data_IF_983049863163
#
_entry.id   IF_983049863163
#
_cell.length_a   1.000
_cell.length_b   1.000
_cell.length_c   1.000
_cell.angle_alpha   90.00
_cell.angle_beta   90.00
_cell.angle_gamma   90.00
#
_symmetry.space_group_name_H-M   'P 1'
#
loop_
_entity.id
_entity.type
_entity.pdbx_description
1 polymer ?
#
# COMPACT_ATOMS: atom_id res chain seq x y z
N UNK A 1 -49.33 20.43 -13.58
CA UNK A 1 -47.87 20.23 -12.98
C UNK A 1 -46.68 18.86 -14.23
N UNK A 2 -46.78 18.78 -15.00
CA UNK A 2 -45.56 17.56 -16.15
C UNK A 2 -44.51 17.85 -15.49
N UNK A 3 -44.44 16.75 -14.32
CA UNK A 3 -42.97 16.62 -14.09
C UNK A 3 -41.99 15.56 -15.19
N UNK A 4 -41.39 16.26 -15.13
CA UNK A 4 -40.14 15.79 -16.52
C UNK A 4 -39.24 15.57 -15.58
N UNK A 5 -38.95 14.64 -15.32
CA UNK A 5 -37.07 14.28 -14.87
C UNK A 5 -36.33 14.64 -16.37
N UNK A 6 -34.91 15.54 -15.82
CA UNK A 6 -34.22 15.61 -16.89
C UNK A 6 -33.21 14.76 -17.05
N UNK A 7 -33.50 14.06 -17.96
CA UNK A 7 -32.03 12.45 -18.49
C UNK A 7 -31.27 13.85 -18.83
N UNK A 8 -29.80 13.38 -18.16
CA UNK A 8 -28.56 13.99 -18.76
C UNK A 8 -28.67 13.02 -19.89
N UNK A 9 -28.32 12.78 -21.32
CA UNK A 9 -27.94 12.45 -22.29
C UNK A 9 -26.36 11.97 -22.04
N UNK A 10 -26.21 10.55 -22.47
CA UNK A 10 -24.88 9.80 -22.08
C UNK A 10 -24.41 10.13 -23.58
N UNK A 11 -23.19 11.05 -23.02
CA UNK A 11 -22.24 11.45 -24.36
C UNK A 11 -21.69 10.20 -24.96
N UNK A 12 -21.04 10.35 -25.95
CA UNK A 12 -21.11 9.18 -27.57
C UNK A 12 -20.76 7.34 -26.43
N UNK A 13 -20.79 6.88 -26.08
CA UNK A 13 -20.63 5.61 -25.52
C UNK A 13 -18.49 4.81 -26.65
N UNK A 14 -17.61 5.05 -25.84
CA UNK A 14 -16.16 4.92 -26.15
C UNK A 14 -16.10 3.67 -27.08
N UNK A 15 -15.76 3.87 -28.21
CA UNK A 15 -15.52 2.93 -29.43
C UNK A 15 -15.62 1.66 -28.67
N UNK A 16 -16.46 0.70 -29.13
CA UNK A 16 -16.24 -1.00 -28.84
C UNK A 16 -14.30 -1.14 -29.12
N UNK A 17 -13.76 -2.10 -28.32
CA UNK A 17 -13.09 -2.78 -28.57
C UNK A 17 -12.67 -3.67 -29.82
N UNK A 18 -11.70 -4.08 -30.78
CA UNK A 18 -11.52 -5.01 -31.71
C UNK A 18 -10.72 -5.95 -31.09
N UNK A 19 -11.18 -6.76 -30.27
CA UNK A 19 -10.55 -8.05 -29.86
C UNK A 19 -9.38 -8.46 -31.03
N UNK A 20 -9.54 -8.66 -32.28
CA UNK A 20 -8.76 -9.33 -33.44
C UNK A 20 -7.41 -8.32 -33.43
N UNK A 21 -7.82 -7.31 -33.05
CA UNK A 21 -6.42 -6.31 -33.30
C UNK A 21 -5.37 -6.20 -31.94
N UNK A 22 -5.95 -6.74 -31.14
CA UNK A 22 -5.28 -6.78 -29.57
C UNK A 22 -3.99 -7.43 -29.95
N UNK A 23 -3.13 -7.17 -29.51
CA UNK A 23 -1.40 -7.88 -29.67
C UNK A 23 -1.18 -7.95 -27.94
N UNK A 24 -1.19 -9.10 -27.56
CA UNK A 24 -1.22 -9.12 -25.89
C UNK A 24 0.47 -9.62 -25.79
N UNK A 25 1.23 -9.97 -26.88
CA UNK A 25 2.67 -10.64 -26.53
C UNK A 25 2.64 -11.89 -26.51
N UNK A 26 3.63 -12.53 -25.25
CA UNK A 26 4.04 -13.32 -24.50
C UNK A 26 3.03 -13.78 -23.32
N UNK A 27 1.76 -12.66 -23.02
CA UNK A 27 1.17 -12.52 -21.73
C UNK A 27 -0.34 -13.30 -22.02
N UNK A 28 -0.68 -13.92 -21.08
CA UNK A 28 -1.64 -14.65 -20.77
C UNK A 28 -3.03 -14.06 -21.36
N UNK A 29 -3.76 -14.80 -22.46
CA UNK A 29 -5.03 -14.28 -22.73
C UNK A 29 -6.41 -14.79 -22.47
N UNK A 30 -6.52 -15.25 -21.29
CA UNK A 30 -7.70 -16.10 -21.00
C UNK A 30 -7.09 -16.42 -19.25
N UNK A 31 -8.48 -15.93 -18.68
CA UNK A 31 -8.05 -16.16 -16.88
C UNK A 31 -7.54 -17.54 -16.24
N UNK A 32 -6.74 -17.53 -15.33
CA UNK A 32 -6.27 -18.23 -14.78
C UNK A 32 -7.30 -19.62 -14.33
N UNK A 33 -7.22 -20.82 -14.11
CA UNK A 33 -8.12 -21.39 -13.61
C UNK A 33 -7.78 -21.13 -12.04
N UNK A 34 -9.29 -21.02 -11.27
CA UNK A 34 -9.52 -21.00 -9.69
C UNK A 34 -8.29 -21.89 -9.13
N UNK A 35 -7.66 -20.64 -8.21
CA UNK A 35 -6.28 -20.59 -7.58
C UNK A 35 -6.41 -21.30 -6.25
N UNK A 36 -7.27 -21.82 -5.99
CA UNK A 36 -7.62 -22.98 -4.96
C UNK A 36 -7.50 -22.30 -3.40
N UNK A 37 -6.85 -23.14 -2.94
CA UNK A 37 -5.91 -22.87 -1.83
C UNK A 37 -4.39 -22.38 -2.02
N UNK A 38 -3.68 -21.89 -1.00
CA UNK A 38 -2.27 -21.49 -0.82
C UNK A 38 -1.34 -22.69 -1.05
N UNK A 39 -0.84 -23.15 -1.64
CA UNK A 39 0.38 -24.06 -1.77
C UNK A 39 1.26 -24.31 -0.72
N UNK A 40 1.40 -23.53 0.30
CA UNK A 40 2.03 -23.96 1.66
C UNK A 40 1.77 -22.90 2.77
N UNK A 41 1.97 -23.35 4.15
CA UNK A 41 2.06 -22.19 5.01
C UNK A 41 2.30 -20.80 5.21
N UNK A 42 3.85 -20.71 4.14
CA UNK A 42 4.96 -19.88 3.81
C UNK A 42 3.50 -18.52 2.94
N UNK A 43 2.85 -19.17 2.02
CA UNK A 43 2.27 -18.17 1.08
C UNK A 43 0.88 -18.43 1.42
N UNK A 44 0.45 -18.86 3.25
CA UNK A 44 -0.82 -18.66 3.66
C UNK A 44 -0.35 -17.57 4.56
N UNK A 45 0.97 -17.25 4.96
CA UNK A 45 1.29 -15.98 5.99
C UNK A 45 1.62 -14.73 5.47
N UNK A 46 1.94 -15.09 4.05
CA UNK A 46 2.16 -14.07 2.90
C UNK A 46 0.63 -13.06 2.85
N UNK A 47 -0.28 -14.24 1.85
CA UNK A 47 -1.69 -13.44 2.03
C UNK A 47 -2.13 -13.19 3.48
N UNK A 48 -1.99 -13.42 4.39
CA UNK A 48 -2.27 -13.04 5.84
C UNK A 48 -1.66 -11.89 5.83
N UNK A 49 -0.45 -11.07 5.52
CA UNK A 49 0.32 -10.06 5.50
C UNK A 49 0.21 -8.87 4.97
N UNK A 50 -0.66 -9.42 4.00
CA UNK A 50 -0.94 -8.44 2.93
C UNK A 50 -2.17 -8.23 3.00
N UNK A 51 -3.60 -8.96 3.91
CA UNK A 51 -4.58 -8.62 4.43
C UNK A 51 -4.35 -8.15 5.59
N UNK A 52 -3.67 -7.92 6.70
CA UNK A 52 -3.38 -6.40 7.36
C UNK A 52 -3.42 -5.57 6.78
N UNK A 53 -3.02 -5.03 5.67
CA UNK A 53 -2.74 -3.94 5.06
C UNK A 53 -4.15 -3.34 5.23
N UNK A 54 -5.11 -3.82 5.34
CA UNK A 54 -6.51 -2.98 5.37
C UNK A 54 -6.92 -2.29 6.89
N UNK A 55 -6.28 -2.96 7.87
CA UNK A 55 -6.34 -2.65 9.12
C UNK A 55 -5.12 -1.93 10.19
N UNK A 56 -4.01 -1.49 9.28
CA UNK A 56 -2.98 -0.65 9.33
C UNK A 56 -3.22 0.68 9.09
N UNK A 57 -3.05 1.38 9.95
CA UNK A 57 -3.61 3.16 9.81
C UNK A 57 -2.57 3.86 8.75
N UNK A 58 -2.82 4.23 7.72
CA UNK A 58 -2.32 4.73 6.73
C UNK A 58 -1.29 6.20 7.93
N UNK A 59 -0.24 6.81 7.28
CA UNK A 59 -0.09 7.75 8.37
C UNK A 59 -0.72 9.19 7.40
N UNK A 60 -1.12 9.49 6.37
CA UNK A 60 -2.27 10.46 5.82
C UNK A 60 -3.70 10.57 6.26
N UNK A 61 -3.70 8.96 7.42
CA UNK A 61 -5.15 9.43 8.36
C UNK A 61 -4.85 10.00 9.28
N UNK A 62 -3.55 9.81 10.02
CA UNK A 62 -2.91 10.57 11.24
C UNK A 62 -2.13 12.29 11.29
N UNK A 63 -1.86 12.46 10.08
CA UNK A 63 -1.44 13.86 9.38
C UNK A 63 -1.70 13.74 7.52
N UNK A 64 -2.35 14.69 7.44
CA UNK A 64 -2.68 14.66 5.90
C UNK A 64 -1.46 15.24 4.82
N UNK A 65 -0.90 15.69 5.69
CA UNK A 65 0.82 16.08 4.85
C UNK A 65 1.63 14.64 4.45
N UNK A 66 1.21 13.71 5.14
CA UNK A 66 2.38 12.16 5.58
C UNK A 66 1.75 11.83 4.08
N UNK A 67 2.14 12.05 2.97
CA UNK A 67 2.13 11.30 1.74
C UNK A 67 3.02 10.75 0.50
N UNK A 68 4.48 11.42 1.25
CA UNK A 68 5.61 10.79 0.52
C UNK A 68 5.93 9.34 0.93
N UNK A 69 6.16 8.80 -0.55
CA UNK A 69 6.79 7.40 -0.30
C UNK A 69 8.66 7.85 -0.48
N UNK A 70 9.10 7.32 0.29
CA UNK A 70 10.36 7.03 0.90
C UNK A 70 11.27 5.78 1.29
N UNK A 71 11.18 5.06 0.73
CA UNK A 71 10.88 3.52 0.93
C UNK A 71 12.30 3.72 1.89
N UNK A 72 13.00 3.76 1.67
CA UNK A 72 14.34 3.82 2.07
C UNK A 72 14.35 4.09 3.34
N UNK A 73 13.05 5.24 3.96
CA UNK A 73 13.36 5.47 5.30
C UNK A 73 11.99 5.58 5.97
N UNK A 74 10.80 4.97 5.22
CA UNK A 74 9.81 4.98 5.22
C UNK A 74 8.92 3.63 4.70
N UNK A 75 9.24 2.32 4.76
CA UNK A 75 9.01 1.49 4.30
C UNK A 75 7.03 1.24 4.64
N UNK A 76 6.87 0.86 3.41
CA UNK A 76 5.68 0.18 3.37
C UNK A 76 5.70 -1.33 2.51
N UNK A 77 4.74 -2.27 3.20
CA UNK A 77 4.96 -3.31 2.78
C UNK A 77 4.54 -4.61 4.07
N UNK A 78 4.25 -5.93 3.71
CA UNK A 78 3.73 -7.23 4.18
C UNK A 78 4.96 -7.52 4.64
N UNK A 79 5.03 -8.25 6.27
CA UNK A 79 6.21 -8.92 6.95
C UNK A 79 5.95 -10.20 6.62
N UNK A 80 6.20 -10.70 6.31
CA UNK A 80 6.01 -12.52 6.27
C UNK A 80 7.08 -12.83 7.17
N UNK A 81 7.62 -12.59 7.69
CA UNK A 81 9.47 -13.32 8.41
C UNK A 81 9.95 -12.30 9.47
N UNK A 82 10.81 -12.79 10.17
CA UNK A 82 11.44 -11.83 11.52
C UNK A 82 12.20 -10.94 10.47
N UNK A 83 13.16 -11.56 9.38
CA UNK A 83 13.81 -10.88 8.53
C UNK A 83 13.26 -9.58 7.90
N UNK A 84 12.16 -9.75 7.35
CA UNK A 84 11.45 -8.46 7.14
C UNK A 84 11.18 -7.85 7.96
N UNK A 85 11.38 -7.63 9.46
CA UNK A 85 11.31 -6.66 10.21
C UNK A 85 12.36 -5.77 10.31
N UNK A 86 13.55 -6.47 9.72
CA UNK A 86 14.61 -4.95 9.13
C UNK A 86 14.39 -4.39 8.38
N UNK A 87 13.36 -4.03 7.96
CA UNK A 87 12.49 -2.74 7.11
C UNK A 87 12.19 -1.85 8.38
N UNK A 88 11.72 -2.42 9.38
CA UNK A 88 11.04 -1.48 10.25
C UNK A 88 12.34 -0.72 11.86
N UNK A 89 13.42 -1.41 11.70
CA UNK A 89 14.14 -1.03 12.44
C UNK A 89 15.37 -1.05 12.32
N UNK A 90 16.02 -0.04 12.55
CA UNK A 90 17.89 -0.33 12.49
C UNK A 90 18.44 -1.25 12.84
N UNK A 91 18.54 -2.17 12.83
CA UNK A 91 19.29 -3.45 13.41
C UNK A 91 18.27 -4.73 13.53
N UNK A 92 18.88 -5.33 13.86
CA UNK A 92 18.43 -6.72 14.11
C UNK A 92 17.93 -6.85 15.72
N UNK A 93 18.24 -6.48 16.72
CA UNK A 93 18.06 -6.65 17.82
C UNK A 93 16.28 -6.97 18.36
N UNK A 94 15.68 -6.05 17.74
CA UNK A 94 14.06 -5.44 17.86
C UNK A 94 13.44 -7.02 17.07
N UNK A 95 14.00 -7.04 15.74
CA UNK A 95 13.77 -8.38 14.84
C UNK A 95 13.67 -9.47 16.15
N UNK A 96 14.71 -9.65 16.32
CA UNK A 96 15.43 -10.92 17.32
C UNK A 96 14.44 -10.82 18.46
N UNK A 97 13.83 -9.83 19.23
CA UNK A 97 12.89 -9.99 20.61
C UNK A 97 11.63 -10.38 19.92
N UNK A 98 11.47 -9.75 18.63
CA UNK A 98 9.72 -9.93 17.94
C UNK A 98 9.43 -12.05 17.33
N UNK A 99 10.84 -12.15 17.05
CA UNK A 99 11.18 -13.76 16.95
C UNK A 99 11.40 -14.72 18.06
N UNK A 100 12.42 -14.21 19.44
CA UNK A 100 11.48 -14.92 20.40
C UNK A 100 10.45 -15.15 20.75
N UNK A 101 9.52 -14.00 20.77
CA UNK A 101 8.23 -14.67 21.30
C UNK A 101 6.90 -14.99 20.05
N UNK A 102 7.64 -15.30 19.36
CA UNK A 102 6.45 -16.31 18.64
C UNK A 102 5.89 -15.55 17.67
N UNK A 103 7.03 -14.48 16.58
CA UNK A 103 6.15 -13.59 15.55
C UNK A 103 5.49 -14.69 14.49
N UNK A 104 4.37 -13.75 14.17
CA UNK A 104 3.74 -14.34 12.82
C UNK A 104 3.83 -13.92 11.43
N UNK A 105 3.25 -13.01 11.12
CA UNK A 105 3.20 -12.02 10.29
C UNK A 105 2.83 -10.12 10.64
N UNK A 106 3.57 -9.21 9.51
CA UNK A 106 2.62 -8.32 9.98
C UNK A 106 2.64 -7.32 8.62
N UNK A 107 2.37 -6.12 9.00
CA UNK A 107 2.51 -5.16 7.74
C UNK A 107 2.55 -3.84 8.25
N UNK A 108 3.37 -3.27 7.72
CA UNK A 108 3.56 -1.47 7.81
C UNK A 108 3.80 -0.29 6.73
N UNK A 109 3.07 0.96 6.87
CA UNK A 109 2.69 1.85 6.53
C UNK A 109 3.63 3.03 6.41
N UNK A 110 4.51 3.56 5.89
CA UNK A 110 5.38 4.05 5.98
C UNK A 110 5.29 5.76 5.09
N UNK A 111 5.11 6.92 5.48
CA UNK A 111 5.73 7.90 4.99
C UNK A 111 6.12 8.94 5.75
N UNK A 112 6.40 10.10 4.28
CA UNK A 112 6.92 11.34 5.05
C UNK A 112 5.70 12.41 4.71
N UNK A 113 6.50 13.76 5.19
CA UNK A 113 6.03 14.64 4.34
C UNK A 113 6.72 14.98 3.24
N UNK A 114 5.71 15.55 2.20
CA UNK A 114 6.68 15.88 0.73
C UNK A 114 7.74 16.93 0.73
N UNK A 115 9.30 16.35 0.60
CA UNK A 115 10.19 17.15 0.66
C UNK A 115 9.83 18.41 -0.47
N UNK A 116 10.92 19.23 0.22
CA UNK A 116 11.05 20.71 -0.73
C UNK A 116 12.12 20.08 -2.34
N UNK A 117 11.48 20.47 -3.10
CA UNK A 117 11.97 20.30 -4.58
C UNK A 117 13.42 20.65 -4.18
N UNK A 118 14.51 19.52 -5.05
CA UNK A 118 15.44 19.51 -5.33
C UNK A 118 16.17 21.36 -6.00
N UNK A 119 17.13 22.06 -5.22
CA UNK A 119 17.23 23.55 -5.76
C UNK A 119 15.89 24.60 -5.53
N UNK A 120 15.28 24.20 -4.37
CA UNK A 120 14.60 25.45 -3.86
C UNK A 120 14.90 25.41 -2.44
N UNK A 121 15.48 26.97 -1.80
CA UNK A 121 15.37 26.38 -0.07
C UNK A 121 14.34 26.00 -0.06
N UNK A 122 15.00 24.94 1.47
CA UNK A 122 13.92 24.89 2.58
C UNK A 122 13.24 25.62 3.26
N UNK A 123 12.17 26.09 3.23
CA UNK A 123 11.67 27.09 3.55
C UNK A 123 12.06 26.76 5.14
N UNK A 124 11.95 28.30 6.17
CA UNK A 124 12.71 28.04 7.25
C UNK A 124 11.29 27.73 8.45
N UNK A 125 9.93 27.33 7.66
CA UNK A 125 9.17 26.80 8.45
C UNK A 125 8.87 25.20 7.90
N UNK A 126 9.57 24.38 7.35
CA UNK A 126 9.77 23.01 7.01
C UNK A 126 9.83 22.37 8.05
N UNK A 127 8.59 21.56 8.59
CA UNK A 127 9.08 20.72 10.01
C UNK A 127 8.61 19.39 9.07
N UNK A 128 9.56 18.83 8.60
CA UNK A 128 9.17 17.55 8.11
C UNK A 128 9.16 16.61 9.11
N UNK A 129 8.20 15.63 8.90
CA UNK A 129 7.90 14.44 9.68
C UNK A 129 7.89 13.08 8.96
N UNK A 130 7.88 12.17 10.03
CA UNK A 130 8.08 10.72 9.09
C UNK A 130 7.48 9.44 10.32
N UNK A 131 6.70 8.92 9.57
CA UNK A 131 5.73 8.02 10.61
C UNK A 131 5.55 6.83 9.95
N UNK A 132 6.65 5.44 10.58
CA UNK A 132 5.86 4.30 9.97
C UNK A 132 5.20 3.96 10.89
N UNK A 133 3.53 3.17 10.75
CA UNK A 133 2.94 2.35 11.54
C UNK A 133 2.84 1.00 11.45
N UNK A 134 3.29 0.07 12.29
CA UNK A 134 3.22 -1.13 11.83
C UNK A 134 2.48 -1.85 12.87
N UNK A 135 1.54 -3.06 12.16
CA UNK A 135 1.21 -4.28 13.31
C UNK A 135 1.89 -5.75 13.22
N UNK A 136 2.07 -5.88 14.34
CA UNK A 136 3.01 -6.85 14.29
C UNK A 136 2.17 -8.14 15.06
N UNK A 137 1.54 -9.37 14.39
CA UNK A 137 0.99 -10.29 14.96
C UNK A 137 1.84 -11.07 15.69
N UNK A 138 1.22 -11.83 16.95
CA UNK A 138 2.30 -13.03 17.70
C UNK A 138 1.06 -14.29 17.89
N UNK A 139 1.54 -15.16 18.15
CA UNK A 139 0.91 -16.50 18.06
C UNK A 139 -0.43 -15.97 19.17
N UNK A 140 -0.27 -15.32 20.22
CA UNK A 140 -1.07 -15.45 21.00
C UNK A 140 -1.06 -13.67 21.93
N UNK A 141 -1.67 -12.98 22.95
CA UNK A 141 -1.59 -11.91 23.39
C UNK A 141 -0.44 -12.26 24.49
N UNK A 142 -0.31 -12.90 25.45
CA UNK A 142 0.40 -13.16 26.11
C UNK A 142 2.30 -12.89 25.54
N UNK A 143 2.40 -13.67 24.34
CA UNK A 143 3.33 -13.57 23.25
C UNK A 143 3.59 -12.00 22.88
N UNK A 144 2.22 -11.06 22.47
CA UNK A 144 2.28 -10.51 22.00
C UNK A 144 2.92 -9.17 22.90
N UNK A 145 2.47 -9.15 24.70
CA UNK A 145 2.43 -8.61 25.76
C UNK A 145 4.51 -8.75 26.31
N UNK A 146 4.64 -9.58 26.19
CA UNK A 146 6.37 -10.20 26.11
C UNK A 146 6.92 -9.55 25.03
N UNK A 147 6.71 -9.52 23.89
CA UNK A 147 7.38 -9.24 22.77
C UNK A 147 7.00 -7.25 22.89
N UNK A 148 6.10 -6.61 23.37
CA UNK A 148 6.25 -5.12 23.11
C UNK A 148 7.12 -4.96 24.42
N UNK A 149 7.48 -5.42 25.34
CA UNK A 149 8.22 -5.15 26.79
C UNK A 149 9.79 -5.33 26.28
N UNK A 150 10.30 -6.57 25.46
CA UNK A 150 11.49 -7.23 24.93
C UNK A 150 11.74 -6.18 24.09
N UNK A 151 11.32 -5.96 23.54
CA UNK A 151 11.51 -5.24 22.26
C UNK A 151 11.68 -3.50 22.52
N UNK A 152 10.90 -3.05 23.34
CA UNK A 152 10.97 -1.66 24.14
C UNK A 152 12.07 -1.33 25.42
N UNK A 153 12.31 -2.80 25.62
CA UNK A 153 13.67 -2.69 26.44
C UNK A 153 14.94 -2.76 25.38
N UNK A 154 15.00 -3.25 24.44
CA UNK A 154 16.09 -3.40 23.42
C UNK A 154 16.37 -2.63 22.67
N UNK A 155 15.02 -1.45 22.52
CA UNK A 155 15.14 -0.06 21.63
C UNK A 155 15.47 1.06 22.54
N UNK A 156 15.85 0.78 23.67
CA UNK A 156 16.10 1.52 24.79
C UNK A 156 17.91 1.67 24.94
N UNK A 157 17.85 0.70 24.92
CA UNK A 157 19.79 -0.19 24.75
C UNK A 157 20.52 0.54 23.42
N UNK A 158 19.70 0.67 22.43
CA UNK A 158 20.35 1.32 21.31
C UNK A 158 20.72 2.70 20.67
N UNK A 159 21.89 3.09 20.73
CA UNK A 159 22.12 4.20 20.70
C UNK A 159 21.56 4.44 19.29
N UNK A 160 21.30 5.72 19.36
CA UNK A 160 20.88 6.76 17.53
C UNK A 160 22.24 7.35 17.28
N UNK A 161 21.57 7.76 15.45
CA UNK A 161 22.63 8.64 14.88
C UNK A 161 23.24 9.68 16.15
N UNK A 162 24.70 9.60 16.16
CA UNK A 162 25.69 9.95 16.61
C UNK A 162 26.04 9.66 17.49
N UNK A 163 25.59 8.18 18.22
CA UNK A 163 25.58 7.79 19.45
C UNK A 163 24.92 8.24 20.20
N UNK A 164 23.99 8.76 20.15
CA UNK A 164 22.63 9.51 20.89
C UNK A 164 21.92 8.60 22.16
N UNK A 165 21.95 8.55 23.51
CA UNK A 165 21.46 6.92 24.01
C UNK A 165 20.20 7.30 24.08
N UNK A 166 19.14 6.75 23.58
CA UNK A 166 17.08 7.05 24.06
C UNK A 166 17.27 7.07 25.40
N UNK A 167 16.32 7.79 25.50
CA UNK A 167 15.04 7.95 27.33
C UNK A 167 13.58 7.69 26.39
N UNK A 168 13.46 6.67 27.89
CA UNK A 168 12.00 7.09 27.99
C UNK A 168 10.92 8.40 27.41
N UNK A 169 9.89 7.88 26.59
CA UNK A 169 9.02 8.84 26.86
C UNK A 169 7.57 8.54 27.18
N UNK A 170 7.32 9.26 27.69
CA UNK A 170 5.79 9.19 28.64
C UNK A 170 4.95 9.42 27.19
N UNK A 171 3.80 8.71 27.01
CA UNK A 171 2.53 9.35 26.24
C UNK A 171 0.90 8.92 26.81
N UNK A 172 0.87 10.19 27.50
CA UNK A 172 0.03 10.34 28.68
C UNK A 172 -0.92 10.32 28.35
N UNK A 173 -2.05 10.24 27.02
CA UNK A 173 -3.47 9.26 26.67
C UNK A 173 -3.11 8.02 26.33
N UNK A 174 -1.91 7.06 26.66
CA UNK A 174 -1.65 5.80 26.39
C UNK A 174 -0.33 5.31 27.50
N UNK A 175 -0.64 5.07 28.84
CA UNK A 175 0.45 5.39 29.68
C UNK A 175 0.71 3.61 29.81
N UNK A 176 0.36 2.66 29.29
CA UNK A 176 0.72 1.29 28.87
C UNK A 176 1.59 1.23 27.39
N UNK A 177 1.37 2.32 26.88
CA UNK A 177 2.55 2.32 25.55
C UNK A 177 3.82 2.13 25.81
N UNK A 178 4.69 1.33 25.43
CA UNK A 178 5.90 1.69 26.09
C UNK A 178 6.51 2.29 24.98
N UNK A 179 7.22 3.26 25.25
CA UNK A 179 7.66 4.38 24.05
C UNK A 179 9.62 4.87 24.33
N UNK A 180 10.38 5.38 23.65
CA UNK A 180 11.37 5.66 23.61
C UNK A 180 11.77 7.19 22.63
N UNK A 181 12.71 7.58 22.91
CA UNK A 181 13.21 8.85 22.13
C UNK A 181 14.27 9.28 22.53
N UNK A 182 15.53 9.76 21.50
CA UNK A 182 16.24 10.34 20.99
C UNK A 182 16.19 11.75 20.39
N UNK A 183 17.10 12.57 20.87
CA UNK A 183 17.16 14.15 19.96
C UNK A 183 18.74 14.26 19.49
N UNK A 184 18.11 13.79 18.41
CA UNK A 184 19.56 13.47 17.22
C UNK A 184 19.66 14.83 16.60
N UNK A 185 20.75 14.94 15.47
CA UNK A 185 21.00 16.01 14.95
C UNK A 185 19.59 16.66 14.15
N UNK A 186 19.20 15.68 13.43
CA UNK A 186 18.04 15.90 12.67
C UNK A 186 16.39 15.94 13.66
N UNK A 187 16.47 15.87 14.76
CA UNK A 187 15.44 15.94 15.46
C UNK A 187 15.56 15.21 16.05
N UNK A 188 14.16 14.69 16.52
CA UNK A 188 13.40 13.54 18.09
C UNK A 188 13.39 12.52 16.86
N UNK A 189 13.85 11.40 16.97
CA UNK A 189 13.42 9.83 16.76
C UNK A 189 12.73 9.51 17.82
N UNK A 190 11.51 8.55 17.63
CA UNK A 190 10.63 8.05 18.87
C UNK A 190 10.35 6.83 18.33
N UNK A 191 10.17 5.81 18.73
CA UNK A 191 9.41 4.46 18.58
C UNK A 191 8.83 4.32 20.32
N UNK A 192 6.99 3.78 19.74
CA UNK A 192 6.50 2.78 20.56
C UNK A 192 6.04 1.49 20.35
N UNK A 193 6.17 1.11 21.58
CA UNK A 193 5.24 -0.28 21.38
C UNK A 193 4.41 -0.88 22.45
N UNK A 194 2.86 -1.41 21.99
CA UNK A 194 1.97 -1.15 22.62
C UNK A 194 1.21 -2.32 22.34
N UNK A 195 1.18 -3.67 23.08
CA UNK A 195 0.36 -4.44 23.34
C UNK A 195 -1.03 -4.23 22.85
N UNK A 196 -1.56 -5.29 22.40
CA UNK A 196 -3.25 -4.53 21.86
C UNK A 196 -3.89 -6.80 21.34
N UNK A 197 -4.36 -7.03 22.36
CA UNK A 197 -4.89 -8.53 22.00
C UNK A 197 -3.48 -9.36 21.87
N UNK A 198 -3.49 -10.34 20.46
CA UNK A 198 -2.43 -10.28 19.71
C UNK A 198 -1.65 -9.72 18.81
N UNK A 199 -1.23 -8.31 19.05
CA UNK A 199 -0.80 -7.37 18.04
C UNK A 199 0.08 -6.65 19.23
N UNK A 200 1.20 -5.90 18.23
CA UNK A 200 2.20 -5.19 19.01
C UNK A 200 1.97 -4.20 17.81
N UNK A 201 1.45 -3.02 18.05
CA UNK A 201 1.11 -1.47 17.41
C UNK A 201 2.66 -1.06 17.63
N UNK A 202 3.33 -0.96 16.52
CA UNK A 202 4.72 -0.12 16.61
C UNK A 202 4.65 0.85 15.96
N UNK A 203 5.43 2.27 16.25
CA UNK A 203 5.46 3.46 15.46
C UNK A 203 6.69 4.06 15.61
N UNK A 204 6.98 4.25 14.61
CA UNK A 204 8.34 5.04 14.50
C UNK A 204 8.23 6.71 13.74
N UNK A 205 7.77 7.54 14.84
CA UNK A 205 7.98 8.81 14.37
C UNK A 205 9.59 9.71 14.14
N UNK A 206 9.87 10.55 13.44
CA UNK A 206 10.65 11.52 12.93
C UNK A 206 10.19 12.78 13.34
N UNK A 207 10.64 13.66 13.96
CA UNK A 207 10.16 15.08 13.86
C UNK A 207 10.87 16.12 14.17
N UNK A 208 10.95 17.02 13.64
CA UNK A 208 12.27 18.54 13.52
C UNK A 208 11.66 19.22 14.78
N UNK A 209 10.46 19.28 15.04
CA UNK A 209 9.76 20.60 15.95
C UNK A 209 10.24 19.63 17.93
N UNK A 210 9.33 19.12 18.23
CA UNK A 210 9.88 18.33 20.02
C UNK A 210 9.50 16.81 19.87
N UNK A 211 10.34 16.53 21.50
CA UNK A 211 9.53 15.43 21.58
C UNK A 211 8.37 14.86 21.94
N UNK A 212 7.39 16.17 22.30
CA UNK A 212 6.38 15.82 22.43
C UNK A 212 5.56 15.96 21.43
N UNK A 213 6.11 16.89 20.20
CA UNK A 213 4.74 16.19 18.51
C UNK A 213 5.46 14.71 18.32
N UNK A 214 6.16 14.48 18.60
CA UNK A 214 6.01 12.80 18.30
C UNK A 214 5.62 12.12 19.20
N UNK A 215 5.81 11.98 20.85
CA UNK A 215 4.36 11.81 21.41
C UNK A 215 2.76 11.63 20.77
N UNK A 216 2.39 13.12 20.74
CA UNK A 216 1.33 13.29 20.26
C UNK A 216 0.68 12.49 18.92
N UNK A 217 2.07 12.28 18.13
CA UNK A 217 1.56 11.51 16.95
C UNK A 217 0.97 9.97 17.11
N UNK A 218 2.32 9.85 18.25
CA UNK A 218 1.59 7.97 18.45
C UNK A 218 0.96 8.11 18.90
N UNK A 219 0.30 9.18 20.13
CA UNK A 219 -1.15 8.40 20.70
C UNK A 219 -2.11 9.14 19.48
N UNK A 220 -2.19 9.81 18.07
CA UNK A 220 -2.69 9.79 17.50
C UNK A 220 -3.23 9.01 16.42
N UNK A 221 -2.37 8.01 16.38
CA UNK A 221 -1.75 6.66 15.54
C UNK A 221 -2.48 5.59 16.32
N UNK A 222 -2.57 5.49 17.38
CA UNK A 222 -3.09 4.44 18.70
C UNK A 222 -4.65 4.84 18.50
N UNK A 223 -4.58 6.30 18.75
CA UNK A 223 -6.53 6.60 19.16
C UNK A 223 -7.09 5.78 17.41
N UNK A 224 -6.70 5.63 16.24
CA UNK A 224 -6.60 4.96 15.21
C UNK A 224 -6.99 3.54 14.84
N UNK A 225 -5.40 3.07 15.32
CA UNK A 225 -4.86 1.85 15.26
C UNK A 225 -6.07 0.77 15.75
N UNK A 226 -6.12 1.41 17.17
CA UNK A 226 -6.69 0.25 18.30
C UNK A 226 -8.00 -0.46 17.81
N UNK A 227 -9.02 0.11 17.27
CA UNK A 227 -10.22 0.17 16.89
C UNK A 227 -10.29 -0.40 15.60
N UNK A 228 -9.09 0.11 15.11
CA UNK A 228 -9.04 -0.57 13.46
C UNK A 228 -8.28 -2.45 13.38
N UNK A 229 -7.69 -2.23 14.59
CA UNK A 229 -6.84 -3.99 14.82
C UNK A 229 -8.27 -4.86 15.25
N UNK A 230 -9.28 -4.26 16.28
CA UNK A 230 -10.86 -5.06 17.07
C UNK A 230 -11.32 -5.46 16.08
N UNK A 231 -11.29 -4.58 14.90
CA UNK A 231 -12.24 -4.98 13.68
C UNK A 231 -12.00 -5.92 12.76
N UNK A 232 -10.36 -6.32 12.50
CA UNK A 232 -9.78 -7.21 11.99
C UNK A 232 -9.80 -8.55 12.29
N UNK A 233 -10.57 -9.52 11.22
CA UNK A 233 -10.62 -11.43 11.02
C UNK A 233 -9.32 -11.20 11.25
N UNK A 234 -8.40 -12.21 11.98
CA UNK A 234 -7.67 -12.87 11.81
C UNK A 234 -7.92 -13.97 11.42
N UNK A 235 -7.15 -14.53 10.65
CA UNK A 235 -7.02 -16.51 10.46
C UNK A 235 -6.39 -17.32 11.56
N UNK A 236 -6.69 -18.01 12.17
CA UNK A 236 -6.44 -18.87 13.25
C UNK A 236 -5.27 -19.32 12.55
N UNK A 237 -3.97 -19.36 13.23
CA UNK A 237 -2.29 -19.28 12.80
C UNK A 237 -2.52 -21.11 12.28
N UNK A 238 -2.78 -22.09 12.86
CA UNK A 238 -2.96 -23.08 12.51
C UNK A 238 -3.89 -23.47 11.39
N UNK A 239 -4.68 -22.08 10.09
CA UNK A 239 -5.40 -22.20 9.70
C UNK A 239 -4.67 -21.66 8.51
N UNK A 240 -3.63 -20.78 8.10
CA UNK A 240 -3.11 -20.16 7.16
C UNK A 240 -2.70 -20.68 6.11
N UNK A 241 -2.22 -22.09 6.36
CA UNK A 241 -2.14 -22.96 5.05
C UNK A 241 -3.41 -23.59 4.44
N UNK A 242 -4.36 -23.07 4.80
CA UNK A 242 -5.58 -23.28 4.53
C UNK A 242 -6.36 -22.08 3.50
N UNK A 243 -5.64 -21.27 3.81
CA UNK A 243 -6.37 -19.63 2.81
C UNK A 243 -7.15 -20.23 1.74
N UNK A 244 -7.66 -19.94 0.86
CA UNK A 244 -8.33 -19.35 -0.57
C UNK A 244 -7.15 -18.12 -0.93
N UNK A 245 -6.48 -19.34 -2.20
CA UNK A 245 -5.28 -18.16 -3.01
C UNK A 245 -6.22 -16.84 -3.35
N UNK A 246 -7.32 -17.00 -4.38
CA UNK A 246 -8.21 -15.94 -4.71
C UNK A 246 -9.63 -16.21 -3.86
N UNK A 247 -10.47 -16.02 -2.86
CA UNK A 247 -11.41 -15.92 -3.00
C UNK A 247 -12.62 -14.98 -3.41
N UNK A 248 -11.78 -13.97 -4.50
CA UNK A 248 -13.07 -13.25 -5.39
C UNK A 248 -12.88 -13.67 -7.02
N UNK A 249 -11.80 -14.23 -7.18
CA UNK A 249 -12.20 -14.79 -8.46
C UNK A 249 -11.11 -13.39 -9.68
N UNK A 250 -10.67 -12.44 -8.36
CA UNK A 250 -10.26 -11.68 -9.64
C UNK A 250 -8.71 -11.63 -9.84
N UNK A 251 -8.02 -12.35 -8.56
CA UNK A 251 -6.30 -12.43 -9.05
C UNK A 251 -6.06 -13.09 -10.26
N UNK A 252 -7.39 -14.47 -10.38
CA UNK A 252 -6.94 -15.47 -11.30
C UNK A 252 -7.24 -14.72 -12.73
N UNK A 253 -8.09 -13.62 -13.19
CA UNK A 253 -8.24 -12.96 -14.21
C UNK A 253 -7.26 -11.37 -14.12
N UNK A 254 -6.18 -11.15 -13.53
CA UNK A 254 -5.10 -10.56 -13.48
C UNK A 254 -4.05 -10.93 -13.82
N UNK A 255 -3.59 -10.17 -14.93
CA UNK A 255 -1.92 -10.53 -16.03
C UNK A 255 -1.18 -10.94 -14.34
N UNK A 256 -0.11 -12.05 -14.52
CA UNK A 256 0.61 -12.64 -13.22
C UNK A 256 1.97 -11.91 -13.87
N UNK A 257 2.54 -11.77 -12.84
CA UNK A 257 3.76 -11.17 -12.26
C UNK A 257 4.82 -12.47 -12.77
N UNK A 258 6.00 -12.70 -13.31
CA UNK A 258 6.74 -13.76 -13.21
C UNK A 258 7.56 -14.19 -11.87
N UNK A 259 8.07 -12.80 -11.19
CA UNK A 259 8.14 -13.09 -9.81
C UNK A 259 7.74 -12.12 -9.29
N UNK A 260 6.65 -12.41 -8.15
CA UNK A 260 5.66 -11.20 -7.94
C UNK A 260 6.88 -10.83 -5.93
N UNK A 261 6.58 -9.64 -6.10
CA UNK A 261 7.15 -8.82 -4.91
C UNK A 261 6.08 -9.76 -3.65
N UNK A 262 6.75 -9.11 -2.46
CA UNK A 262 5.52 -9.46 -1.28
C UNK A 262 4.36 -8.84 -1.12
N UNK A 263 4.35 -7.61 -1.65
CA UNK A 263 2.97 -6.67 -2.16
C UNK A 263 2.28 -7.28 -3.38
N UNK A 264 2.39 -8.05 -4.13
CA UNK A 264 1.90 -8.79 -5.45
C UNK A 264 1.38 -10.08 -5.23
N UNK A 265 0.26 -10.69 -6.31
CA UNK A 265 0.13 -11.77 -6.52
C UNK A 265 -1.32 -12.06 -5.24
N UNK A 266 -1.86 -10.80 -4.79
CA UNK A 266 -3.21 -10.31 -3.86
C UNK A 266 -3.98 -9.57 -4.48
N UNK A 267 -5.37 -9.80 -3.62
CA UNK A 267 -6.16 -8.66 -3.81
C UNK A 267 -6.77 -7.68 -2.35
N UNK A 268 -6.40 -6.71 -2.24
CA UNK A 268 -6.43 -5.85 -1.46
C UNK A 268 -8.04 -5.23 -0.91
N UNK A 269 -8.58 -5.19 -0.21
CA UNK A 269 -9.61 -4.08 -0.23
C UNK A 269 -9.44 -2.89 -0.32
N UNK A 270 -10.44 -2.04 -0.93
CA UNK A 270 -9.57 -0.38 -1.06
C UNK A 270 -8.89 0.12 -0.34
N UNK A 271 -9.43 -0.05 1.31
CA UNK A 271 -8.13 0.93 2.05
C UNK A 271 -7.26 0.22 2.08
N UNK A 272 -6.75 -0.62 2.22
CA UNK A 272 -5.54 -1.52 2.36
C UNK A 272 -4.57 -1.32 0.95
N UNK A 273 -5.09 -1.05 -0.21
CA UNK A 273 -4.45 -0.97 -1.64
C UNK A 273 -4.14 0.90 -1.57
N UNK A 274 -4.41 1.13 -0.56
CA UNK A 274 -4.35 3.07 -0.38
C UNK A 274 -3.11 3.03 -0.01
N UNK A 275 -2.11 1.92 0.76
CA UNK A 275 -0.66 2.08 0.93
C UNK A 275 -0.07 2.32 -0.22
N UNK A 276 0.28 1.74 -1.25
CA UNK A 276 0.75 1.49 -2.35
C UNK A 276 0.22 2.70 -3.19
N UNK A 277 -0.63 3.63 -3.10
CA UNK A 277 -0.91 5.10 -4.15
C UNK A 277 -0.05 6.05 -3.31
N UNK A 278 0.56 6.92 -4.22
CA UNK A 278 1.10 8.09 -4.58
C UNK A 278 0.88 9.13 -3.72
N UNK A 279 -1.39 9.73 -4.20
CA UNK A 279 -1.83 10.09 -3.36
C UNK A 279 -3.30 9.42 -2.91
N UNK A 280 -2.91 8.82 -1.36
CA UNK A 280 -4.14 8.11 -0.83
C UNK A 280 -5.39 9.03 -0.84
N UNK A 281 -4.90 10.05 -0.21
CA UNK A 281 -6.58 10.93 -0.05
C UNK A 281 -6.83 10.95 -0.89
N UNK A 282 -6.52 11.62 -2.29
CA UNK A 282 -7.51 11.66 -3.11
C UNK A 282 -7.38 10.58 -3.89
N UNK A 283 -6.91 9.46 -4.26
CA UNK A 283 -7.05 7.94 -4.40
C UNK A 283 -8.40 7.45 -3.19
N UNK A 284 -8.63 7.96 -2.14
CA UNK A 284 -9.82 7.41 -1.46
C UNK A 284 -10.62 7.77 -1.70
N UNK A 285 -10.53 9.46 -2.18
CA UNK A 285 -11.96 10.17 -2.69
C UNK A 285 -12.51 9.46 -4.04
N UNK A 286 -11.81 9.40 -4.94
CA UNK A 286 -11.82 8.29 -6.44
C UNK A 286 -12.26 6.73 -6.21
N UNK A 287 -11.96 5.86 -5.29
CA UNK A 287 -12.33 4.60 -4.61
C UNK A 287 -13.98 4.92 -4.35
N UNK A 288 -14.33 5.92 -3.20
CA UNK A 288 -15.93 6.50 -2.57
C UNK A 288 -16.48 6.71 -3.66
N UNK A 289 -16.03 7.80 -4.91
CA UNK A 289 -17.05 8.16 -5.95
C UNK A 289 -17.62 7.10 -7.27
N UNK A 290 -16.33 5.79 -7.55
CA UNK A 290 -16.16 4.81 -8.31
C UNK A 290 -16.90 4.20 -8.07
N UNK A 291 -16.75 3.68 -7.02
CA UNK A 291 -17.53 2.09 -5.63
C UNK A 291 -16.28 1.22 -5.95
N UNK A 292 -15.27 1.32 -5.73
CA UNK A 292 -14.26 0.84 -5.94
C UNK A 292 -14.26 -0.20 -4.55
N UNK A 293 -14.25 -1.90 -5.00
CA UNK A 293 -14.73 -2.66 -4.46
C UNK A 293 -13.65 -3.90 -3.60
N UNK A 294 -12.59 -3.82 -4.67
CA UNK A 294 -11.26 -4.64 -4.45
C UNK A 294 -10.35 -4.00 -5.56
N UNK A 295 -9.20 -4.25 -5.08
CA UNK A 295 -7.78 -3.66 -6.06
C UNK A 295 -7.10 -5.55 -6.06
N UNK A 296 -6.93 -5.79 -7.37
CA UNK A 296 -6.03 -7.00 -7.69
C UNK A 296 -4.38 -6.06 -7.99
N UNK A 297 -3.61 -6.82 -7.26
CA UNK A 297 -2.47 -6.33 -7.83
C UNK A 297 -1.11 -7.44 -7.91
N UNK A 298 -1.09 -7.72 -9.30
CA UNK A 298 0.22 -8.08 -10.05
C UNK A 298 0.91 -7.74 -10.78
N UNK A 299 1.02 -8.18 -12.35
CA UNK A 299 1.85 -7.46 -13.00
C UNK A 299 1.46 -6.40 -13.39
N UNK A 300 -0.21 -6.50 -13.90
CA UNK A 300 -0.89 -5.33 -14.09
C UNK A 300 -1.93 -4.75 -12.77
N UNK A 301 -2.72 -3.84 -12.25
CA UNK A 301 -3.42 -3.52 -11.46
C UNK A 301 -4.79 -3.29 -11.52
N UNK A 302 -6.10 -4.19 -11.45
CA UNK A 302 -6.81 -4.36 -11.66
C UNK A 302 -7.42 -3.57 -10.18
N UNK A 303 -8.86 -2.37 -10.87
CA UNK A 303 -9.62 -1.92 -9.88
C UNK A 303 -11.15 -2.64 -10.37
N UNK A 304 -11.62 -3.19 -9.41
CA UNK A 304 -13.25 -3.91 -9.67
C UNK A 304 -14.13 -2.87 -8.83
N UNK A 305 -14.70 -1.84 -9.64
CA UNK A 305 -15.88 -1.18 -9.94
C UNK A 305 -17.24 -1.95 -9.05
N UNK A 306 -18.49 -1.17 -8.95
CA UNK A 306 -19.60 -1.87 -8.50
C UNK A 306 -20.59 -1.91 -9.93
N UNK A 307 -19.71 -1.21 -10.91
CA UNK A 307 -20.51 -1.00 -12.15
C UNK A 307 -19.89 -0.48 -13.01
N UNK A 308 -19.62 -0.54 -14.58
CA UNK A 308 -19.40 0.09 -15.75
C UNK A 308 -18.78 1.59 -15.68
N UNK A 309 -19.96 2.38 -14.86
CA UNK A 309 -20.04 3.88 -14.59
C UNK A 309 -18.53 4.09 -14.19
N UNK A 310 -18.61 3.48 -12.62
CA UNK A 310 -17.89 3.11 -11.83
C UNK A 310 -16.48 3.15 -12.02
N UNK A 311 -16.34 2.14 -13.10
CA UNK A 311 -14.73 1.84 -13.88
C UNK A 311 -14.52 3.15 -15.04
N UNK A 312 -14.95 3.63 -15.49
CA UNK A 312 -14.71 4.52 -16.10
C UNK A 312 -14.83 5.79 -15.22
N UNK A 313 -14.94 6.51 -14.45
CA UNK A 313 -15.23 7.51 -13.53
C UNK A 313 -13.34 7.27 -12.34
N UNK A 314 -13.23 5.43 -12.32
CA UNK A 314 -11.63 4.69 -11.75
C UNK A 314 -11.14 5.51 -12.75
N UNK A 315 -11.15 5.04 -14.12
CA UNK A 315 -9.95 5.49 -15.17
C UNK A 315 -9.59 6.90 -15.02
N UNK A 316 -10.94 8.12 -14.96
CA UNK A 316 -10.64 8.96 -14.84
C UNK A 316 -10.01 9.86 -13.86
N UNK A 317 -9.98 9.31 -12.89
CA UNK A 317 -9.68 9.59 -11.12
C UNK A 317 -7.86 9.09 -11.58
N UNK A 318 -8.02 7.79 -11.97
CA UNK A 318 -6.03 7.18 -11.91
C UNK A 318 -5.30 8.17 -13.22
N UNK A 319 -6.20 8.51 -13.86
CA UNK A 319 -5.29 9.27 -14.82
C UNK A 319 -4.94 11.08 -13.93
N UNK A 320 -6.00 11.55 -13.56
CA UNK A 320 -6.13 12.74 -13.05
C UNK A 320 -4.80 12.58 -11.52
N UNK A 321 -4.90 11.66 -10.91
CA UNK A 321 -3.68 11.04 -9.68
C UNK A 321 -2.60 10.70 -10.48
N UNK A 322 -2.37 9.56 -11.60
CA UNK A 322 -1.03 8.89 -11.28
C UNK A 322 -0.08 9.49 -12.58
N UNK A 323 -1.07 10.39 -13.35
CA UNK A 323 -0.29 10.75 -14.61
C UNK A 323 0.47 12.37 -13.91
N UNK A 324 0.20 13.29 -13.83
CA UNK A 324 1.02 14.55 -13.08
C UNK A 324 1.92 13.89 -11.81
N UNK A 325 1.82 12.96 -11.01
CA UNK A 325 2.98 12.26 -10.00
C UNK A 325 3.80 12.13 -10.88
N UNK A 326 4.38 11.21 -11.72
CA UNK A 326 5.69 11.27 -12.72
C UNK A 326 5.74 12.09 -13.69
N UNK A 327 5.28 13.16 -13.89
CA UNK A 327 5.19 14.23 -14.72
C UNK A 327 4.93 13.15 -16.59
N UNK A 328 4.05 12.54 -16.20
CA UNK A 328 3.92 11.64 -18.15
C UNK A 328 2.66 12.64 -18.71
N UNK A 329 3.19 12.69 -19.95
CA UNK A 329 2.88 13.35 -20.91
C UNK A 329 1.94 12.18 -22.38
N UNK A 330 0.91 12.67 -23.04
CA UNK A 330 0.19 11.36 -23.32
C UNK A 330 1.07 10.76 -24.64
N UNK A 331 0.94 9.92 -24.73
CA UNK A 331 1.63 8.68 -25.89
C UNK A 331 0.57 8.03 -27.09
N UNK A 332 0.60 7.35 -27.62
CA UNK A 332 0.08 6.51 -28.60
C UNK A 332 -0.61 5.51 -28.22
N UNK A 333 -1.95 5.45 -28.68
CA UNK A 333 -2.63 4.48 -27.83
C UNK A 333 -2.75 2.97 -28.39
N UNK A 334 -3.76 2.18 -27.76
CA UNK A 334 -3.76 0.77 -28.20
C UNK A 334 -4.34 0.38 -29.31
N UNK A 335 -3.89 -0.36 -30.32
CA UNK A 335 -4.76 -1.28 -31.99
C UNK A 335 -5.50 -1.66 -31.51
N UNK A 336 -6.55 -1.77 -31.65
CA UNK A 336 -7.92 -2.63 -31.39
C UNK A 336 -8.29 -1.97 -29.52
N UNK A 337 -8.08 -0.80 -29.05
CA UNK A 337 -8.53 -0.81 -27.84
C UNK A 337 -8.42 0.98 -27.50
N UNK A 338 -9.58 1.14 -28.15
CA UNK A 338 -9.40 2.87 -28.50
C UNK A 338 -9.88 3.51 -27.15
N UNK A 339 -10.41 2.73 -25.81
CA UNK A 339 -10.85 3.13 -24.41
C UNK A 339 -9.30 3.38 -23.80
N UNK A 340 -8.55 2.98 -24.27
CA UNK A 340 -6.83 2.93 -23.81
C UNK A 340 -6.54 4.47 -23.68
N UNK A 341 -5.65 4.79 -22.40
CA UNK A 341 -5.32 6.12 -22.25
C UNK A 341 -3.70 6.02 -21.96
N UNK A 342 -2.65 5.91 -22.85
CA UNK A 342 -1.24 5.78 -22.67
C UNK A 342 -0.42 7.24 -22.47
N UNK A 343 0.49 6.62 -21.74
CA UNK A 343 1.41 8.10 -21.32
C UNK A 343 2.71 7.88 -21.41
N UNK A 344 3.71 8.18 -21.60
CA UNK A 344 5.50 8.43 -21.36
C UNK A 344 5.72 9.89 -20.69
N UNK A 345 7.12 9.33 -19.60
CA UNK A 345 7.27 10.44 -18.80
C UNK A 345 8.72 10.77 -19.21
N UNK A 346 8.89 10.16 -20.15
CA UNK A 346 10.47 10.37 -21.10
C UNK A 346 11.50 9.15 -20.25
N UNK A 347 12.67 9.62 -20.82
CA UNK A 347 14.20 8.73 -20.69
C UNK A 347 15.03 9.36 -19.78
N UNK A 348 14.45 10.55 -18.84
CA UNK A 348 15.35 11.14 -18.45
C UNK A 348 15.61 11.18 -17.07
N UNK A 349 15.05 9.91 -16.36
CA UNK A 349 15.33 9.61 -15.36
C UNK A 349 15.85 7.61 -15.18
N UNK A 350 17.17 7.72 -15.37
CA UNK A 350 16.76 5.86 -15.34
C UNK A 350 16.44 5.27 -14.27
N UNK A 351 16.57 5.61 -12.80
CA UNK A 351 15.86 4.65 -11.73
C UNK A 351 14.47 4.56 -12.27
N UNK A 352 14.23 5.73 -12.87
CA UNK A 352 12.97 5.22 -13.14
C UNK A 352 12.19 4.27 -14.46
N UNK A 353 12.85 3.96 -15.02
CA UNK A 353 13.20 3.06 -16.39
C UNK A 353 11.72 2.26 -16.13
N UNK A 354 11.81 1.13 -15.22
CA UNK A 354 10.69 0.42 -15.57
C UNK A 354 9.13 0.98 -15.36
N UNK A 355 8.33 2.21 -15.32
CA UNK A 355 7.89 2.76 -15.22
C UNK A 355 7.70 4.24 -15.77
N UNK A 356 8.52 4.30 -16.95
CA UNK A 356 8.35 4.73 -18.46
C UNK A 356 6.98 5.33 -18.80
N UNK A 357 6.19 3.84 -19.40
CA UNK A 357 5.08 4.48 -19.89
C UNK A 357 3.72 3.83 -18.92
N UNK A 358 2.70 4.63 -19.14
CA UNK A 358 1.77 4.04 -18.25
C UNK A 358 0.39 3.83 -19.12
N UNK A 359 -0.33 2.94 -19.28
CA UNK A 359 -1.43 2.58 -19.92
C UNK A 359 -2.89 2.26 -18.98
N UNK A 360 -3.71 2.89 -18.88
CA UNK A 360 -4.60 2.70 -18.26
C UNK A 360 -6.24 2.54 -18.71
N UNK A 361 -7.06 1.70 -18.57
CA UNK A 361 -8.27 1.30 -19.93
C UNK A 361 -9.30 0.67 -18.67
N UNK A 362 -10.70 0.53 -19.21
CA UNK A 362 -11.38 -0.23 -18.57
C UNK A 362 -12.36 -0.92 -19.73
N UNK A 363 -12.28 -2.21 -19.06
CA UNK A 363 -13.54 -3.12 -19.66
C UNK A 363 -14.54 -3.65 -18.67
N UNK A 364 -16.10 -3.68 -18.88
CA UNK A 364 -17.23 -3.90 -18.02
C UNK A 364 -17.14 -3.18 -16.58
N UNK A 365 -17.03 -3.70 -15.46
CA UNK A 365 -16.97 -2.53 -13.48
C UNK A 365 -15.67 -2.76 -13.49
N UNK A 366 -14.36 -3.50 -14.90
CA UNK A 366 -12.91 -3.11 -14.34
C UNK A 366 -12.34 -1.97 -14.91
N UNK A 367 -11.82 -1.15 -14.11
CA UNK A 367 -10.58 -0.22 -14.61
C UNK A 367 -9.30 -0.91 -14.25
N UNK A 368 -8.44 -0.38 -14.87
CA UNK A 368 -7.26 -1.22 -15.19
C UNK A 368 -5.80 -0.63 -15.84
N UNK A 369 -4.76 -0.91 -14.64
CA UNK A 369 -3.19 -0.34 -15.48
C UNK A 369 -1.99 -0.94 -15.51
N UNK A 370 -1.06 -0.66 -16.25
CA UNK A 370 0.13 -1.15 -16.03
C UNK A 370 1.10 0.06 -16.54
N UNK A 371 2.39 -0.82 -16.15
CA UNK A 371 3.42 0.11 -16.20
C UNK A 371 4.71 -0.59 -16.76
N UNK A 372 5.81 -0.02 -17.65
CA UNK A 372 6.72 -0.84 -17.99
C UNK A 372 7.70 0.11 -18.52
N UNK A 373 9.00 0.03 -18.96
CA UNK A 373 9.97 0.56 -19.45
C UNK A 373 10.41 0.72 -21.11
N UNK A 374 9.12 -0.29 -22.18
CA UNK A 374 8.82 -0.28 -23.47
C UNK A 374 7.67 -0.19 -23.57
N UNK A 375 7.24 1.18 -24.54
CA UNK A 375 5.97 1.07 -24.97
C UNK A 375 5.55 0.03 -25.63
N UNK A 376 5.43 -1.04 -26.37
CA UNK A 376 5.36 -1.98 -26.94
C UNK A 376 4.94 -2.75 -25.63
N UNK A 377 5.52 -3.17 -24.66
CA UNK A 377 5.35 -4.05 -23.25
C UNK A 377 3.83 -3.61 -22.59
N UNK A 378 3.92 -2.25 -22.51
CA UNK A 378 2.92 -1.49 -21.89
C UNK A 378 1.38 -1.65 -22.60
N UNK A 379 1.57 -1.63 -23.66
CA UNK A 379 0.35 -1.62 -24.73
C UNK A 379 0.58 -3.05 -25.11
N UNK A 380 0.76 -4.19 -24.65
CA UNK A 380 0.66 -5.34 -24.58
C UNK A 380 0.01 -6.21 -23.45
N UNK A 381 0.68 -5.45 -22.75
CA UNK A 381 -0.03 -5.86 -20.87
C UNK A 381 -1.02 -5.33 -20.95
N UNK A 382 -1.62 -4.52 -21.72
CA UNK A 382 -3.19 -4.09 -21.76
C UNK A 382 -4.23 -4.42 -22.17
N UNK A 383 -3.66 -5.06 -23.26
CA UNK A 383 -4.04 -6.06 -24.18
C UNK A 383 -4.31 -7.08 -23.74
N UNK A 384 -3.41 -7.83 -23.13
CA UNK A 384 -3.91 -9.14 -22.44
C UNK A 384 -4.54 -8.86 -21.42
N UNK A 385 -4.60 -7.62 -20.02
CA UNK A 385 -5.38 -7.96 -19.39
C UNK A 385 -6.85 -7.44 -19.43
N UNK A 386 -6.78 -7.04 -20.59
CA UNK A 386 -7.94 -6.89 -21.48
C UNK A 386 -9.19 -8.03 -21.70
N UNK A 387 -7.98 -8.71 -22.39
CA UNK A 387 -8.56 -10.35 -22.81
C UNK A 387 -8.82 -11.07 -21.90
N UNK A 388 -8.10 -11.11 -20.15
CA UNK A 388 -8.30 -11.82 -19.15
C UNK A 388 -9.36 -11.50 -18.87
N UNK A 389 -10.01 -10.24 -18.69
CA UNK A 389 -11.16 -9.64 -18.02
C UNK A 389 -12.60 -9.85 -18.86
N UNK A 390 -12.26 -9.93 -20.24
CA UNK A 390 -13.70 -10.28 -20.67
C UNK A 390 -13.39 -11.62 -21.88
N UNK A 391 -12.38 -12.50 -21.52
CA UNK A 391 -12.35 -13.63 -22.19
C UNK A 391 -13.08 -14.88 -20.78
N UNK A 392 -14.13 -15.66 -21.49
CA UNK A 392 -14.38 -16.73 -20.58
C UNK A 392 -13.59 -17.65 -20.20
#
# INVERSE_FOLDING_TARGET
MVTGSAVKSGGPAPPAANVALLDPGNYPRRPRAPLGTVPNEDAGRRLEAQRMASMVTGPWEVDPKLISVQSDLAPTTALTDIRSLSALVFGTAIGDQAGAHHFVVGFVSGRATVPTPAGQPSATTDRPKILDNAVLRFAGPQDAAAAASAMAAANLAIPRAGNVPARRLPIPRYPTALANVAAVSGGFEAEAFTAHGPYVLFQYVGSKESADVAADMIAKTLDLQGPSADHFQATPVEQLASLPADPTGLLARTVPATNPTVNQATVYEPRGALNFRSDPVATQAMYNDAGIQRVSVDRTTVYEAVDTTGALRAVDGLVRIDVPFLGYKSAPGISGLPSARCFDRGSDNPDLATVRYLCIAAADRYAFKATAGQELDAHQLIASQYLMLTGS
#
